data_IF_676861655811
#
_entry.id   IF_676861655811
#
_cell.length_a   1.000
_cell.length_b   1.000
_cell.length_c   1.000
_cell.angle_alpha   90.00
_cell.angle_beta   90.00
_cell.angle_gamma   90.00
#
_symmetry.space_group_name_H-M   'P 1'
#
loop_
_entity.id
_entity.type
_entity.pdbx_description
1 polymer ?
#
# COMPACT_ATOMS: atom_id res chain seq x y z
N UNK A 1 16.60 -10.77 1.89
CA UNK A 1 15.42 -10.08 1.28
C UNK A 1 14.98 -9.26 2.75
N UNK A 2 14.51 -8.24 2.37
CA UNK A 2 13.60 -7.68 3.56
C UNK A 2 12.21 -8.26 3.74
N UNK A 3 11.85 -8.02 4.99
CA UNK A 3 11.29 -8.28 5.71
C UNK A 3 9.52 -7.63 5.10
N UNK A 4 8.65 -8.10 4.47
CA UNK A 4 7.36 -8.26 3.85
C UNK A 4 5.63 -8.09 5.20
N UNK A 5 4.79 -7.13 4.47
CA UNK A 5 3.45 -7.55 5.23
C UNK A 5 2.59 -7.67 4.10
N UNK A 6 1.58 -8.32 4.67
CA UNK A 6 0.02 -7.57 3.26
C UNK A 6 -0.79 -6.96 4.49
N UNK A 7 -1.08 -5.63 3.63
CA UNK A 7 -1.74 -4.19 4.43
C UNK A 7 -3.15 -4.39 3.78
N UNK A 8 -4.38 -4.31 4.36
CA UNK A 8 -5.90 -4.79 4.01
C UNK A 8 -6.00 -3.31 3.45
N UNK A 9 -6.52 -2.52 2.47
CA UNK A 9 -6.66 -1.80 2.05
C UNK A 9 -8.51 -1.29 1.66
N UNK A 10 -9.16 0.12 1.59
CA UNK A 10 -10.67 -0.51 1.78
C UNK A 10 -10.91 0.01 0.11
N UNK A 11 -10.08 1.03 -0.81
CA UNK A 11 -10.63 1.30 -2.30
C UNK A 11 -9.23 1.88 -2.42
N UNK A 12 -8.59 1.68 -3.99
CA UNK A 12 -7.77 2.35 -4.44
C UNK A 12 -8.40 3.68 -5.20
N UNK A 13 -8.03 4.51 -5.25
CA UNK A 13 -8.33 5.80 -5.17
C UNK A 13 -7.60 5.98 -6.94
N UNK A 14 -6.40 6.10 -7.03
CA UNK A 14 -5.84 6.66 -7.99
C UNK A 14 -4.66 5.57 -8.23
N UNK A 15 -4.10 5.50 -10.07
CA UNK A 15 -2.61 5.03 -9.83
C UNK A 15 -2.11 6.20 -11.10
N UNK A 16 -0.61 6.78 -10.21
CA UNK A 16 -0.04 7.30 -11.61
C UNK A 16 0.68 6.71 -12.99
N UNK A 17 0.95 5.37 -12.97
CA UNK A 17 1.68 4.56 -13.75
C UNK A 17 3.26 4.45 -13.37
N UNK A 18 3.96 3.44 -14.20
CA UNK A 18 5.21 2.99 -14.02
C UNK A 18 5.81 4.17 -13.69
N UNK A 19 6.87 3.91 -12.51
CA UNK A 19 7.83 4.75 -11.62
C UNK A 19 6.76 5.65 -10.71
N UNK A 20 5.56 5.61 -10.58
CA UNK A 20 4.61 6.59 -10.05
C UNK A 20 4.44 6.00 -8.74
N UNK A 21 3.35 6.33 -8.15
CA UNK A 21 2.86 5.83 -6.87
C UNK A 21 0.95 5.50 -6.90
N UNK A 22 0.23 4.78 -6.56
CA UNK A 22 -0.82 4.48 -6.17
C UNK A 22 -1.57 5.23 -4.71
N UNK A 23 -2.22 5.30 -5.11
CA UNK A 23 -2.84 5.92 -3.72
C UNK A 23 -4.46 4.75 -2.60
N UNK A 24 -4.19 4.65 -1.84
CA UNK A 24 -5.08 3.39 -0.75
C UNK A 24 -5.45 4.56 0.01
N UNK A 25 -7.13 3.93 0.48
CA UNK A 25 -7.43 4.07 1.46
C UNK A 25 -7.40 3.20 2.64
N UNK A 26 -6.81 3.32 3.53
CA UNK A 26 -7.12 2.12 4.84
C UNK A 26 -7.77 2.59 5.90
N UNK A 27 -8.58 1.44 6.39
CA UNK A 27 -10.06 1.75 7.56
C UNK A 27 -8.94 2.12 8.53
N UNK A 28 -7.99 2.02 8.68
CA UNK A 28 -7.07 3.08 10.17
C UNK A 28 -6.99 3.99 10.25
N UNK A 29 -6.58 4.46 8.82
CA UNK A 29 -5.98 6.22 8.61
C UNK A 29 -7.27 6.91 7.70
N UNK A 30 -6.85 8.09 8.87
CA UNK A 30 -8.14 9.12 8.42
C UNK A 30 -7.63 9.61 6.95
N UNK A 31 -6.73 9.14 6.20
CA UNK A 31 -6.26 10.28 5.11
C UNK A 31 -6.03 8.73 4.51
N UNK A 32 -6.11 9.52 2.64
CA UNK A 32 -5.41 8.25 1.68
C UNK A 32 -3.91 8.30 1.23
N UNK A 33 -3.33 7.33 1.31
CA UNK A 33 -1.83 7.40 1.55
C UNK A 33 -1.12 6.63 0.19
N UNK A 34 -0.14 7.61 -0.34
CA UNK A 34 0.12 7.07 -1.53
C UNK A 34 1.69 6.23 -1.56
N UNK A 35 1.61 5.12 -2.11
CA UNK A 35 2.34 4.24 -1.84
C UNK A 35 3.27 4.24 -3.38
N UNK A 36 4.28 4.47 -3.26
CA UNK A 36 5.49 4.60 -4.43
C UNK A 36 4.98 2.66 -4.96
N UNK A 37 5.36 2.76 -5.96
CA UNK A 37 5.01 1.74 -7.00
C UNK A 37 6.09 0.42 -6.77
N UNK A 38 7.30 1.45 -6.84
CA UNK A 38 8.67 0.51 -6.81
C UNK A 38 8.36 -0.22 -5.59
N UNK A 39 7.79 -0.26 -4.57
CA UNK A 39 7.85 -0.66 -3.19
C UNK A 39 7.00 -1.58 -3.05
N UNK A 40 5.87 -1.45 -3.74
CA UNK A 40 4.70 -2.67 -3.97
C UNK A 40 4.90 -4.09 -4.69
N UNK A 41 5.18 -4.91 -3.43
CA UNK A 41 5.77 -6.32 -3.92
C UNK A 41 4.51 -6.76 -4.54
N UNK A 42 3.48 -6.30 -3.95
CA UNK A 42 2.39 -7.75 -4.46
C UNK A 42 1.31 -6.87 -4.13
N UNK A 43 -0.10 -6.86 -5.02
CA UNK A 43 -1.37 -6.06 -5.47
C UNK A 43 -2.42 -6.98 -5.35
N UNK A 44 -2.98 -7.16 -4.40
CA UNK A 44 -4.20 -8.16 -4.89
C UNK A 44 -5.47 -7.54 -4.62
N UNK A 45 -6.56 -7.69 -5.74
CA UNK A 45 -7.58 -6.30 -6.13
C UNK A 45 -8.67 -6.91 -5.66
N UNK A 46 -8.61 -8.53 -5.73
CA UNK A 46 -10.07 -9.41 -5.43
C UNK A 46 -9.72 -9.21 -3.54
N UNK A 47 -8.43 -9.67 -3.44
CA UNK A 47 -8.48 -9.55 -1.94
C UNK A 47 -8.56 -8.05 -1.58
N UNK A 48 -8.41 -7.07 -1.74
CA UNK A 48 -8.32 -5.88 -1.28
C UNK A 48 -6.94 -5.47 -0.25
N UNK A 49 -5.65 -6.77 -1.11
CA UNK A 49 -4.84 -6.19 -0.03
C UNK A 49 -3.04 -5.86 -0.60
N UNK A 50 -2.35 -5.08 -0.20
CA UNK A 50 -1.52 -4.26 -0.97
C UNK A 50 -0.12 -5.24 0.13
N UNK A 51 0.76 -5.56 -0.39
CA UNK A 51 2.24 -6.37 0.43
C UNK A 51 3.24 -5.23 -0.39
N UNK A 52 4.13 -4.59 1.04
CA UNK A 52 4.60 -3.83 1.51
C UNK A 52 6.10 -4.42 2.17
N UNK A 53 6.75 -3.51 2.30
CA UNK A 53 7.96 -3.42 3.18
C UNK A 53 7.44 -3.06 5.12
N UNK A 54 8.11 -4.03 5.54
CA UNK A 54 7.31 -3.73 7.28
C UNK A 54 7.94 -2.29 7.12
N UNK A 55 8.84 -1.98 7.04
CA UNK A 55 9.37 -0.45 7.68
C UNK A 55 8.66 0.96 7.33
N UNK A 56 8.05 0.44 5.70
CA UNK A 56 7.09 1.24 5.02
C UNK A 56 5.76 1.39 5.81
N UNK A 57 5.26 0.14 6.22
CA UNK A 57 4.32 -0.14 6.58
C UNK A 57 4.24 0.97 8.30
N UNK A 58 5.24 0.34 8.91
CA UNK A 58 5.30 1.00 9.66
C UNK A 58 5.29 2.47 10.01
N UNK A 59 6.35 3.03 9.12
CA UNK A 59 6.64 4.67 9.19
C UNK A 59 5.20 5.12 8.86
N UNK A 60 4.05 4.45 8.33
CA UNK A 60 3.17 4.92 7.87
C UNK A 60 1.90 4.35 8.84
N UNK A 61 1.87 3.63 10.11
CA UNK A 61 1.38 3.34 10.79
C UNK A 61 -0.26 2.35 10.32
N UNK A 62 0.53 1.80 9.00
CA UNK A 62 -0.41 0.54 8.25
C UNK A 62 -0.73 -0.38 9.55
N UNK A 63 0.33 -0.72 10.06
CA UNK A 63 0.06 -1.86 10.80
C UNK A 63 0.29 -1.56 12.41
#
# INVERSE_FOLDING_TARGET
>A
MGETTSVPYEEELSNTGEGGARQFVFPDIDAPVWIPNSIIEKHDEDAKEVTLPVWFAIERDLI
#
